data_IF_335117229333
#
_entry.id   IF_335117229333
#
_cell.length_a   1.000
_cell.length_b   1.000
_cell.length_c   1.000
_cell.angle_alpha   90.00
_cell.angle_beta   90.00
_cell.angle_gamma   90.00
#
_symmetry.space_group_name_H-M   'P 1'
#
loop_
_entity.id
_entity.type
_entity.pdbx_description
1 polymer ?
#
# COMPACT_ATOMS: atom_id res chain seq x y z
N UNK A 1 12.38 6.16 21.94
CA UNK A 1 12.14 5.47 20.94
C UNK A 1 13.06 6.87 20.26
N UNK A 2 13.72 5.85 19.13
CA UNK A 2 14.53 6.34 18.07
C UNK A 2 13.82 7.27 16.92
N UNK A 3 14.31 8.48 16.39
CA UNK A 3 12.89 8.27 15.20
C UNK A 3 13.15 7.76 14.39
N UNK A 4 13.67 6.94 14.11
CA UNK A 4 13.54 6.03 12.52
C UNK A 4 12.31 5.10 13.29
N UNK A 5 12.65 4.49 14.50
CA UNK A 5 11.20 3.53 15.15
C UNK A 5 9.85 4.66 14.77
N UNK A 6 10.24 5.65 15.45
CA UNK A 6 9.04 6.95 15.50
C UNK A 6 8.28 7.20 13.84
N UNK A 7 8.94 6.60 13.03
CA UNK A 7 8.79 6.98 11.20
C UNK A 7 8.03 5.90 10.93
N UNK A 8 8.80 4.97 11.42
CA UNK A 8 8.20 3.62 11.08
C UNK A 8 6.83 3.33 11.39
N UNK A 9 7.04 3.18 13.03
CA UNK A 9 4.96 3.39 13.48
C UNK A 9 4.12 4.25 12.91
N UNK A 10 4.48 5.31 12.72
CA UNK A 10 3.87 6.27 12.12
C UNK A 10 3.07 6.22 11.07
N UNK A 11 4.41 5.81 9.99
CA UNK A 11 3.90 5.13 8.87
C UNK A 11 2.59 3.78 8.80
N UNK A 12 2.85 3.11 9.99
CA UNK A 12 2.14 1.96 10.02
C UNK A 12 0.37 2.28 10.55
N UNK A 13 0.61 2.81 11.56
CA UNK A 13 -0.77 3.56 12.01
C UNK A 13 -1.21 4.04 10.97
N UNK A 14 -0.49 5.73 10.26
CA UNK A 14 -0.84 6.19 9.22
C UNK A 14 -2.02 4.97 8.13
N UNK A 15 -1.27 3.88 7.34
CA UNK A 15 -1.95 3.49 6.58
C UNK A 15 -2.63 1.93 6.88
N UNK A 16 -2.75 1.57 8.17
CA UNK A 16 -3.40 0.95 9.01
C UNK A 16 -4.97 1.64 9.33
N UNK A 17 -4.85 2.98 9.46
CA UNK A 17 -5.71 3.83 9.85
C UNK A 17 -6.69 4.00 8.67
N UNK A 18 -5.69 4.81 7.77
CA UNK A 18 -6.45 4.58 6.62
C UNK A 18 -6.99 3.30 5.71
N UNK A 19 -6.96 2.27 5.80
CA UNK A 19 -7.30 1.14 5.70
C UNK A 19 -8.86 0.69 6.39
N UNK A 20 -9.19 0.83 7.79
CA UNK A 20 -9.80 0.65 8.63
C UNK A 20 -10.91 2.27 8.04
N UNK A 21 -10.50 3.49 7.96
CA UNK A 21 -11.64 4.49 7.66
C UNK A 21 -12.37 4.10 5.96
N UNK A 22 -11.12 3.48 4.95
CA UNK A 22 -11.93 2.77 3.87
C UNK A 22 -12.57 1.95 3.77
N UNK A 23 -12.67 0.80 4.78
CA UNK A 23 -13.30 -0.18 4.92
C UNK A 23 -15.01 -0.41 6.06
N UNK A 24 -15.08 0.98 6.29
CA UNK A 24 -16.35 1.73 6.72
C UNK A 24 -17.25 1.65 6.16
N UNK A 25 -16.96 1.71 4.49
CA UNK A 25 -18.24 2.00 3.45
C UNK A 25 -17.83 0.64 2.65
N UNK A 26 -17.32 -0.55 2.69
CA UNK A 26 -17.55 -1.67 2.29
C UNK A 26 -18.52 -2.60 2.57
N UNK A 27 -20.09 -2.27 1.58
CA UNK A 27 -21.05 -3.07 1.92
C UNK A 27 -20.70 -4.34 1.04
N UNK A 28 -20.51 -4.46 0.35
CA UNK A 28 -20.37 -5.91 -0.78
C UNK A 28 -18.81 -6.58 -1.15
N UNK A 29 -18.90 -7.55 -1.33
CA UNK A 29 -17.78 -8.29 -2.01
C UNK A 29 -17.43 -7.64 -3.45
N UNK A 30 -17.91 -7.02 -3.93
CA UNK A 30 -17.64 -5.99 -4.81
C UNK A 30 -16.65 -4.90 -4.66
N UNK A 31 -17.23 -3.92 -3.54
CA UNK A 31 -16.42 -2.92 -3.03
C UNK A 31 -15.37 -3.31 -2.42
N UNK A 32 -15.21 -4.50 -1.73
CA UNK A 32 -13.97 -4.76 -0.94
C UNK A 32 -13.06 -5.30 -1.83
N UNK A 33 -13.47 -5.91 -3.31
CA UNK A 33 -12.35 -6.76 -4.28
C UNK A 33 -12.02 -5.13 -5.12
N UNK A 34 -12.76 -4.56 -5.92
CA UNK A 34 -12.71 -3.65 -6.94
C UNK A 34 -13.06 -2.07 -6.45
N UNK A 35 -13.05 -2.27 -5.01
CA UNK A 35 -13.86 -0.69 -5.04
C UNK A 35 -14.94 -0.08 -5.70
N UNK A 36 -16.15 -0.89 -5.87
CA UNK A 36 -17.37 -0.97 -6.00
C UNK A 36 -17.35 -0.47 -7.45
N UNK A 37 -16.18 -0.57 -8.70
CA UNK A 37 -15.60 -0.44 -10.05
C UNK A 37 -15.49 1.21 -10.61
N UNK A 38 -15.31 1.73 -9.25
CA UNK A 38 -15.33 3.48 -9.05
C UNK A 38 -13.59 4.02 -9.24
N UNK A 39 -12.55 2.74 -9.01
CA UNK A 39 -11.40 3.37 -9.41
C UNK A 39 -10.78 4.10 -10.70
N UNK A 40 -10.58 5.19 -10.59
CA UNK A 40 -9.89 5.50 -11.88
C UNK A 40 -8.56 5.17 -12.43
N UNK A 41 -8.05 5.26 -13.50
CA UNK A 41 -6.97 4.69 -14.17
C UNK A 41 -5.85 5.02 -13.74
N UNK A 42 -5.67 5.94 -12.99
CA UNK A 42 -4.34 6.52 -12.16
C UNK A 42 -4.20 5.61 -10.64
N UNK A 43 -5.53 5.37 -9.85
CA UNK A 43 -5.63 4.64 -9.09
C UNK A 43 -5.35 3.22 -8.95
N UNK A 44 -5.70 2.94 -10.22
CA UNK A 44 -5.43 1.22 -10.50
C UNK A 44 -4.02 1.32 -11.15
N UNK A 45 -3.44 1.63 -12.09
CA UNK A 45 -2.31 2.04 -12.22
C UNK A 45 -0.86 1.36 -11.32
N UNK A 46 -1.53 2.37 -9.93
CA UNK A 46 -0.84 2.67 -8.87
C UNK A 46 -0.89 1.31 -7.92
N UNK A 47 -1.88 0.95 -8.14
CA UNK A 47 -1.78 -0.57 -7.42
C UNK A 47 -1.69 -1.47 -7.80
N UNK A 48 -1.36 -1.51 -9.16
CA UNK A 48 -0.71 -2.85 -10.04
C UNK A 48 0.73 -2.96 -10.41
N UNK A 49 1.59 -0.93 -9.68
CA UNK A 49 2.46 -0.80 -9.54
C UNK A 49 3.16 -0.92 -8.06
N UNK A 50 2.10 -1.04 -7.38
CA UNK A 50 2.26 -1.26 -6.01
C UNK A 50 2.42 -2.76 -5.43
N UNK A 51 1.41 -3.48 -6.11
CA UNK A 51 1.86 -4.69 -5.96
C UNK A 51 2.99 -5.46 -6.28
N UNK A 52 3.70 -5.00 -7.52
CA UNK A 52 5.22 -5.42 -8.15
C UNK A 52 6.23 -4.29 -7.17
N UNK A 53 6.00 -3.55 -6.83
CA UNK A 53 7.30 -2.54 -6.28
C UNK A 53 6.98 -2.83 -4.60
N UNK A 54 6.98 -3.99 -3.93
CA UNK A 54 7.31 -4.81 -2.94
C UNK A 54 9.20 -4.70 -2.22
N UNK A 55 9.33 -4.65 -0.93
CA UNK A 55 10.28 -5.14 -0.10
C UNK A 55 11.10 -5.89 -0.83
N UNK A 56 10.84 -7.14 -1.38
CA UNK A 56 11.72 -7.97 -2.24
C UNK A 56 12.24 -7.36 -3.99
N UNK A 57 11.61 -6.39 -4.38
CA UNK A 57 11.60 -5.95 -5.33
C UNK A 57 12.93 -4.96 -4.98
N UNK A 58 12.45 -4.11 -4.42
CA UNK A 58 13.81 -2.91 -3.69
C UNK A 58 14.92 -3.52 -3.36
N UNK A 59 14.46 -4.39 -2.68
CA UNK A 59 16.29 -5.07 -1.79
C UNK A 59 16.46 -6.35 -3.35
N UNK A 60 16.09 -6.55 -4.12
CA UNK A 60 16.57 -7.65 -5.08
C UNK A 60 17.45 -6.64 -6.11
N UNK A 61 16.75 -5.46 -6.73
CA UNK A 61 17.28 -4.40 -7.44
C UNK A 61 18.39 -3.90 -7.00
N UNK A 62 18.52 -3.34 -5.41
CA UNK A 62 19.21 -2.64 -4.79
C UNK A 62 20.11 -3.60 -4.70
N UNK A 63 20.70 -4.72 -4.66
CA UNK A 63 21.36 -5.93 -4.78
C UNK A 63 22.38 -5.94 -5.33
N UNK A 64 21.22 -6.10 -7.62
CA UNK A 64 21.68 -6.29 -8.49
C UNK A 64 22.87 -5.13 -8.69
N UNK A 65 22.64 -3.77 -8.11
CA UNK A 65 23.31 -2.56 -8.71
C UNK A 65 24.10 -2.22 -7.52
N UNK A 66 24.71 -2.98 -6.37
CA UNK A 66 25.90 -2.91 -5.73
C UNK A 66 26.47 -3.81 -5.83
N UNK A 67 26.32 -5.15 -6.05
CA UNK A 67 27.18 -6.28 -6.51
C UNK A 67 28.66 -5.41 -7.49
#
# INVERSE_FOLDING_TARGET
MSISAIVILLYLVLFAGVGIYLSRNNKSSADWAIGGGTLGVAMLAAGVAGTRIGGAGTYGVAGDVIS
#
